data_IF_126207335291
#
_entry.id   IF_126207335291
#
_cell.length_a   1.000
_cell.length_b   1.000
_cell.length_c   1.000
_cell.angle_alpha   90.00
_cell.angle_beta   90.00
_cell.angle_gamma   90.00
#
_symmetry.space_group_name_H-M   'P 1'
#
loop_
_entity.id
_entity.type
_entity.pdbx_description
1 polymer ?
#
# COMPACT_ATOMS: atom_id res chain seq x y z
N UNK A 1 21.14 46.17 -38.52
CA UNK A 1 20.70 45.31 -37.87
C UNK A 1 21.23 43.99 -37.91
N UNK A 2 21.58 43.62 -36.71
CA UNK A 2 22.67 42.29 -36.29
C UNK A 2 21.98 41.68 -35.11
N UNK A 3 21.30 40.33 -35.45
CA UNK A 3 20.39 39.94 -34.62
C UNK A 3 21.28 38.58 -33.77
N UNK A 4 21.43 38.89 -32.34
CA UNK A 4 21.90 37.83 -31.36
C UNK A 4 21.06 36.61 -31.29
N UNK A 5 21.15 35.65 -31.94
CA UNK A 5 20.66 34.56 -31.16
C UNK A 5 21.30 34.26 -29.59
N UNK A 6 20.29 34.13 -28.95
CA UNK A 6 20.55 33.38 -27.85
C UNK A 6 20.45 32.16 -27.38
N UNK A 7 21.34 31.12 -27.88
CA UNK A 7 20.67 29.42 -27.54
C UNK A 7 21.08 29.45 -25.74
N UNK A 8 19.53 28.44 -25.56
CA UNK A 8 19.56 28.03 -24.10
C UNK A 8 19.57 26.96 -24.48
N UNK A 9 21.05 26.40 -23.63
CA UNK A 9 21.26 25.22 -23.39
C UNK A 9 20.40 24.36 -22.25
N UNK A 10 19.83 23.54 -22.67
CA UNK A 10 19.10 22.94 -21.46
C UNK A 10 20.34 21.72 -21.10
N UNK A 11 20.30 21.92 -19.59
CA UNK A 11 21.07 20.92 -19.24
C UNK A 11 20.09 19.92 -18.61
N UNK A 12 20.06 18.70 -18.93
CA UNK A 12 19.32 17.57 -18.26
C UNK A 12 20.26 17.42 -17.02
N UNK A 13 20.24 17.38 -16.06
CA UNK A 13 20.40 16.88 -15.01
C UNK A 13 19.87 15.51 -14.84
N UNK A 14 20.94 14.68 -15.23
CA UNK A 14 20.82 12.97 -15.24
C UNK A 14 20.76 12.53 -13.69
N UNK A 15 20.29 12.51 -12.90
CA UNK A 15 19.95 12.33 -11.64
C UNK A 15 20.54 10.45 -11.59
N UNK A 16 21.41 10.47 -10.83
CA UNK A 16 21.87 9.19 -10.78
C UNK A 16 20.80 7.50 -10.22
N UNK A 17 20.31 6.82 -11.18
CA UNK A 17 19.30 5.50 -10.89
C UNK A 17 20.42 5.77 -9.01
N UNK A 18 19.40 5.24 -8.40
CA UNK A 18 20.10 4.83 -6.90
C UNK A 18 19.87 3.36 -7.86
N UNK A 19 21.21 2.64 -7.03
CA UNK A 19 21.37 1.65 -7.43
C UNK A 19 20.68 0.50 -6.41
N UNK A 20 19.71 0.11 -7.43
CA UNK A 20 18.44 -1.25 -6.29
C UNK A 20 19.76 -2.39 -5.83
N UNK A 21 19.70 -2.32 -5.03
CA UNK A 21 20.49 -3.42 -4.14
C UNK A 21 20.04 -4.60 -4.65
N UNK A 22 20.87 -5.50 -5.29
CA UNK A 22 20.65 -7.09 -5.82
C UNK A 22 20.19 -7.71 -4.36
N UNK A 23 18.73 -7.78 -4.73
CA UNK A 23 17.50 -8.39 -3.96
C UNK A 23 17.80 -9.88 -3.74
N UNK A 24 18.80 -11.01 -2.79
CA UNK A 24 18.33 -12.19 -2.92
C UNK A 24 17.10 -12.44 -2.10
N UNK A 25 16.14 -13.02 -2.55
CA UNK A 25 14.66 -13.49 -2.20
C UNK A 25 15.13 -14.21 -0.59
N UNK A 26 14.26 -13.90 0.05
CA UNK A 26 14.59 -15.12 1.19
C UNK A 26 14.34 -16.91 0.94
N UNK A 27 15.11 -17.69 1.43
CA UNK A 27 15.81 -18.55 0.66
C UNK A 27 14.31 -19.92 0.71
N UNK A 28 12.68 -19.62 1.37
CA UNK A 28 12.00 -19.89 1.22
C UNK A 28 11.05 -19.98 0.18
N UNK A 29 11.63 -19.17 -1.02
CA UNK A 29 10.96 -18.84 -2.30
C UNK A 29 11.68 -18.85 -3.64
N UNK A 30 10.77 -20.27 -4.27
CA UNK A 30 11.10 -20.20 -5.51
C UNK A 30 11.17 -19.37 -6.63
N UNK A 31 11.43 -19.81 -7.85
CA UNK A 31 11.55 -19.12 -8.89
C UNK A 31 9.97 -18.57 -9.09
N UNK A 32 9.99 -16.82 -9.17
CA UNK A 32 8.49 -16.33 -9.43
C UNK A 32 8.15 -15.61 -8.00
N UNK A 33 9.07 -15.93 -6.95
CA UNK A 33 8.79 -15.68 -5.44
C UNK A 33 7.56 -16.29 -4.83
N UNK A 34 7.25 -17.33 -5.43
CA UNK A 34 6.27 -18.75 -5.05
C UNK A 34 7.09 -19.48 -3.54
N UNK A 35 5.85 -19.96 -2.61
CA UNK A 35 6.82 -20.86 -1.91
C UNK A 35 7.10 -22.05 -2.19
N UNK A 36 8.38 -22.47 -1.90
CA UNK A 36 9.31 -23.85 -1.74
C UNK A 36 9.26 -24.66 -0.86
N UNK A 37 8.48 -25.60 -0.65
CA UNK A 37 8.34 -26.70 0.57
C UNK A 37 9.62 -27.42 0.93
N UNK A 38 10.36 -27.37 -0.26
CA UNK A 38 11.80 -28.43 -0.43
C UNK A 38 13.16 -27.44 0.35
N UNK A 39 12.66 -26.17 0.43
CA UNK A 39 14.15 -25.14 0.70
C UNK A 39 14.68 -25.59 2.99
N UNK A 40 15.37 -24.95 2.58
CA UNK A 40 15.90 -25.67 4.08
C UNK A 40 15.48 -24.58 5.57
N UNK A 41 14.48 -23.74 5.26
CA UNK A 41 13.57 -22.90 5.92
C UNK A 41 12.57 -22.72 6.05
N UNK A 42 11.93 -23.81 5.07
CA UNK A 42 10.65 -23.44 4.48
C UNK A 42 9.40 -23.20 5.80
N UNK A 43 9.85 -23.65 6.88
CA UNK A 43 8.88 -23.30 7.86
C UNK A 43 8.92 -22.37 8.66
N UNK A 44 10.16 -21.43 8.36
CA UNK A 44 10.45 -20.63 9.13
C UNK A 44 10.25 -18.54 8.15
N UNK A 45 9.37 -18.06 8.26
CA UNK A 45 8.50 -17.23 7.31
C UNK A 45 8.88 -17.02 6.02
N UNK A 46 7.55 -18.18 5.73
CA UNK A 46 7.65 -18.53 4.28
C UNK A 46 7.27 -17.62 3.01
N UNK A 47 7.28 -16.46 3.74
CA UNK A 47 6.72 -15.39 2.52
C UNK A 47 7.72 -14.19 3.18
N UNK A 48 8.64 -14.51 4.23
CA UNK A 48 9.15 -13.20 4.69
C UNK A 48 8.22 -12.27 5.95
N UNK A 49 8.85 -11.67 6.11
CA UNK A 49 8.78 -10.89 7.92
C UNK A 49 7.13 -10.14 7.92
N UNK A 50 6.29 -10.73 8.28
CA UNK A 50 5.04 -10.02 9.03
C UNK A 50 5.13 -8.41 9.16
N UNK A 51 4.65 -7.29 8.42
CA UNK A 51 4.72 -5.96 8.20
C UNK A 51 3.00 -5.74 9.23
N UNK A 52 2.94 -5.71 9.80
CA UNK A 52 1.29 -5.49 10.57
C UNK A 52 2.00 -4.37 11.73
N UNK A 53 0.89 -3.99 12.16
CA UNK A 53 0.87 -2.58 13.39
C UNK A 53 -0.45 -2.47 13.91
N UNK A 54 -1.65 -2.87 13.11
CA UNK A 54 -2.72 -2.84 12.95
C UNK A 54 -3.71 -3.76 12.53
N UNK A 55 -4.66 -3.27 12.94
CA UNK A 55 -5.90 -4.22 12.08
C UNK A 55 -7.26 -3.99 12.37
N UNK A 56 -8.53 -4.37 11.29
CA UNK A 56 -9.32 -4.23 11.53
C UNK A 56 -10.20 -4.89 11.08
N UNK A 57 -10.99 -5.48 11.26
CA UNK A 57 -11.96 -7.17 10.70
C UNK A 57 -13.12 -6.93 11.76
N UNK A 58 -14.10 -7.88 11.05
CA UNK A 58 -15.51 -8.46 11.62
C UNK A 58 -15.46 -9.96 11.87
N UNK A 59 -14.55 -10.71 11.03
CA UNK A 59 -14.54 -12.76 11.42
C UNK A 59 -14.63 -12.20 9.45
N UNK A 60 -15.31 -11.91 8.72
CA UNK A 60 -15.73 -11.96 7.36
C UNK A 60 -14.16 -11.17 6.81
N UNK A 61 -14.08 -9.91 7.07
CA UNK A 61 -13.38 -8.81 6.35
C UNK A 61 -11.89 -9.08 7.38
N UNK A 62 -10.81 -8.86 7.04
CA UNK A 62 -9.27 -8.59 8.14
C UNK A 62 -8.85 -7.99 7.67
N UNK A 63 -8.20 -6.75 7.64
CA UNK A 63 -7.37 -5.58 6.51
C UNK A 63 -6.22 -5.41 8.00
N UNK A 64 -4.93 -5.52 7.40
CA UNK A 64 -3.66 -5.17 8.38
C UNK A 64 -3.16 -3.97 7.90
N UNK A 65 -2.50 -3.35 8.64
CA UNK A 65 -1.65 -2.21 8.37
C UNK A 65 -0.26 -1.92 8.51
N UNK A 66 0.69 -1.95 8.00
CA UNK A 66 1.84 -1.55 8.50
C UNK A 66 1.98 -0.06 9.71
N UNK A 67 2.98 0.07 10.00
CA UNK A 67 3.45 1.65 10.26
C UNK A 67 3.14 3.12 10.01
N UNK A 68 3.08 2.43 8.22
CA UNK A 68 2.71 3.79 7.53
C UNK A 68 1.55 3.90 7.20
N UNK A 69 0.39 3.00 7.30
CA UNK A 69 -1.12 3.28 7.40
C UNK A 69 -1.04 1.96 5.85
N UNK A 70 0.27 1.52 5.01
CA UNK A 70 0.26 0.55 3.86
C UNK A 70 -0.62 -0.49 4.67
N UNK A 71 -2.24 -1.28 3.74
CA UNK A 71 -2.67 -2.20 3.48
C UNK A 71 -1.58 -3.38 3.08
N UNK A 72 -1.11 -4.31 3.96
CA UNK A 72 -0.51 -5.17 4.03
C UNK A 72 -1.00 -6.86 3.86
N UNK A 73 -2.34 -6.95 4.36
CA UNK A 73 -3.12 -7.86 4.55
C UNK A 73 -4.50 -7.36 4.47
N UNK A 74 -5.22 -7.95 3.29
CA UNK A 74 -6.47 -7.84 2.96
C UNK A 74 -7.46 -9.32 3.01
N UNK A 75 -7.85 -9.91 4.24
CA UNK A 75 -8.15 -11.18 3.99
C UNK A 75 -9.77 -11.27 3.92
N UNK A 76 -10.38 -12.06 2.81
CA UNK A 76 -11.98 -12.55 2.39
C UNK A 76 -12.03 -13.78 2.35
N UNK A 77 -12.86 -14.48 2.39
CA UNK A 77 -14.42 -14.33 3.55
C UNK A 77 -14.27 -14.81 5.00
N UNK A 78 -12.73 -14.86 5.34
CA UNK A 78 -12.90 -14.43 6.51
C UNK A 78 -11.15 -14.85 6.62
N UNK A 79 -10.50 -14.39 8.68
CA UNK A 79 -9.77 -13.87 8.28
C UNK A 79 -8.55 -15.51 8.34
N UNK A 80 -8.74 -16.92 7.65
CA UNK A 80 -8.28 -18.44 7.39
C UNK A 80 -7.93 -18.34 5.75
N UNK A 81 -8.15 -17.57 5.17
CA UNK A 81 -8.69 -17.68 3.85
C UNK A 81 -7.84 -16.93 3.03
N UNK A 82 -8.52 -16.95 1.76
CA UNK A 82 -7.56 -15.50 0.56
C UNK A 82 -7.48 -13.99 1.18
N UNK A 83 -5.94 -13.69 0.59
CA UNK A 83 -5.38 -12.79 0.80
C UNK A 83 -5.62 -11.79 -0.37
N UNK A 84 -6.65 -11.18 -0.58
CA UNK A 84 -7.15 -9.93 -1.30
C UNK A 84 -6.10 -9.14 -2.06
N UNK A 85 -4.86 -9.23 -1.74
CA UNK A 85 -3.58 -7.85 -1.30
C UNK A 85 -2.37 -8.94 -2.15
N UNK A 86 -1.11 -8.20 -3.28
CA UNK A 86 0.03 -8.47 -3.13
C UNK A 86 0.56 -7.80 -2.27
N UNK A 87 1.49 -8.23 -1.36
CA UNK A 87 2.15 -7.66 -0.30
C UNK A 87 3.64 -8.58 0.25
N UNK A 88 4.79 -8.66 -0.51
CA UNK A 88 5.74 -9.58 -0.11
C UNK A 88 6.94 -8.90 0.05
N UNK A 89 6.64 -8.98 1.46
CA UNK A 89 8.36 -8.69 2.67
C UNK A 89 9.19 -9.70 1.97
N UNK A 90 10.29 -9.27 2.69
CA UNK A 90 11.40 -10.28 1.92
C UNK A 90 12.75 -10.48 3.30
N UNK A 91 12.53 -9.33 3.95
CA UNK A 91 13.61 -8.78 5.12
C UNK A 91 13.37 -8.21 6.41
N UNK A 92 13.89 -8.07 7.14
CA UNK A 92 14.04 -6.76 8.20
C UNK A 92 15.29 -6.02 8.22
N UNK A 93 15.51 -5.02 8.40
CA UNK A 93 16.52 -4.21 8.98
C UNK A 93 17.01 -4.50 10.61
N UNK A 94 17.97 -3.91 10.74
CA UNK A 94 18.45 -4.05 12.09
C UNK A 94 17.26 -2.80 13.15
N UNK A 95 16.49 -3.07 13.00
CA UNK A 95 15.41 -1.93 13.61
C UNK A 95 14.14 -2.65 13.64
N UNK A 96 14.35 -4.00 12.92
CA UNK A 96 12.97 -4.43 12.47
C UNK A 96 11.94 -3.89 11.65
N UNK A 97 12.46 -3.30 10.61
CA UNK A 97 11.32 -3.10 10.32
C UNK A 97 11.27 -3.77 8.66
N UNK A 98 10.03 -4.61 8.27
CA UNK A 98 9.76 -4.88 7.03
C UNK A 98 10.58 -4.63 5.86
N UNK A 99 10.96 -4.85 4.64
CA UNK A 99 11.24 -4.15 3.18
C UNK A 99 10.32 -5.20 1.97
N UNK A 100 9.12 -4.57 1.38
CA UNK A 100 9.19 -5.33 0.58
C UNK A 100 9.95 -5.19 -0.80
N UNK A 101 9.63 -6.48 -1.55
CA UNK A 101 10.62 -6.48 -2.63
C UNK A 101 10.69 -5.52 -3.71
N UNK A 102 9.29 -5.36 -4.22
CA UNK A 102 8.85 -3.84 -4.76
C UNK A 102 8.12 -2.98 -3.91
N UNK A 103 9.19 -1.30 -3.94
CA UNK A 103 8.24 0.08 -3.71
C UNK A 103 6.82 -0.48 -4.10
N UNK A 104 6.16 -0.83 -4.65
CA UNK A 104 4.71 -0.82 -5.42
C UNK A 104 3.67 -1.26 -4.60
N UNK A 105 4.31 -2.41 -3.67
CA UNK A 105 3.27 -4.09 -2.96
C UNK A 105 2.40 -2.96 -1.73
N UNK A 106 1.39 -3.75 -1.50
CA UNK A 106 0.14 -3.52 -0.78
C UNK A 106 -0.82 -2.37 -1.63
N UNK A 107 -1.56 -1.51 -0.90
CA UNK A 107 -2.35 -0.35 -0.84
C UNK A 107 -2.25 0.79 0.13
N UNK A 108 -2.34 1.82 -0.64
CA UNK A 108 -1.79 3.28 0.46
C UNK A 108 -2.41 4.23 -0.41
N UNK A 109 -2.87 5.57 0.28
CA UNK A 109 -3.26 7.01 -0.07
C UNK A 109 -2.00 7.31 -0.48
N UNK A 110 -2.26 8.33 -0.81
CA UNK A 110 -1.34 9.54 -1.17
C UNK A 110 -2.19 10.65 -1.76
N UNK A 111 -1.83 12.03 -1.09
CA UNK A 111 -1.88 13.06 -1.74
C UNK A 111 -0.94 14.25 -2.55
N UNK A 112 -2.36 14.74 -3.71
CA UNK A 112 -1.78 15.94 -4.76
C UNK A 112 -1.81 17.04 -3.94
N UNK A 113 -1.08 18.54 -4.37
CA UNK A 113 -1.56 19.99 -3.72
C UNK A 113 -1.21 20.61 -5.05
N UNK A 114 -2.02 21.40 -4.72
CA UNK A 114 -1.65 22.55 -5.64
C UNK A 114 -1.41 24.37 -4.26
N UNK A 115 -0.10 24.86 -4.28
CA UNK A 115 -0.22 26.00 -3.48
C UNK A 115 -0.52 27.61 -3.82
N UNK A 116 -0.59 28.24 -2.83
CA UNK A 116 -1.15 29.90 -3.31
C UNK A 116 0.09 30.00 -5.15
N UNK A 117 0.91 29.66 -4.50
CA UNK A 117 2.69 30.28 -5.60
C UNK A 117 2.19 29.60 -6.72
N UNK A 118 0.96 28.72 -6.99
CA UNK A 118 1.14 28.07 -7.57
C UNK A 118 1.33 26.81 -8.09
N UNK A 119 2.45 26.76 -7.15
CA UNK A 119 3.51 25.16 -6.86
C UNK A 119 2.39 24.39 -6.94
N UNK A 120 2.96 22.86 -7.54
CA UNK A 120 2.65 21.85 -7.59
C UNK A 120 3.20 20.76 -6.62
N UNK A 121 2.80 19.72 -5.66
CA UNK A 121 3.46 18.80 -5.64
C UNK A 121 2.59 17.33 -5.34
N UNK A 122 3.42 16.58 -4.70
CA UNK A 122 2.53 14.86 -4.22
C UNK A 122 3.76 14.54 -3.60
N UNK A 123 2.87 13.88 -2.47
CA UNK A 123 3.62 12.42 -1.50
C UNK A 123 2.54 11.87 -1.29
N UNK A 124 3.24 10.08 -1.16
CA UNK A 124 2.54 8.75 -0.77
C UNK A 124 2.79 9.19 0.97
N UNK A 125 1.60 9.35 1.35
CA UNK A 125 1.17 9.03 2.72
C UNK A 125 2.06 8.13 3.68
N UNK A 126 2.50 7.49 3.18
CA UNK A 126 3.18 6.35 4.12
C UNK A 126 4.59 7.01 3.80
N UNK A 127 4.91 8.25 3.48
CA UNK A 127 6.66 9.10 3.32
C UNK A 127 6.22 10.10 4.22
N UNK A 128 5.19 10.23 5.00
CA UNK A 128 5.14 11.24 5.85
C UNK A 128 4.85 10.94 7.01
N UNK A 129 5.07 11.63 8.62
CA UNK A 129 5.61 11.02 9.37
C UNK A 129 4.04 10.67 10.33
N UNK A 130 3.50 9.75 10.60
CA UNK A 130 2.87 8.34 11.02
C UNK A 130 2.65 8.35 12.73
N UNK A 131 1.40 8.54 12.71
CA UNK A 131 1.14 8.00 14.68
C UNK A 131 0.36 7.17 14.09
N UNK A 132 -0.02 5.78 14.80
CA UNK A 132 -1.17 4.81 14.83
C UNK A 132 -1.48 4.83 16.10
N UNK A 133 -2.99 4.34 16.20
CA UNK A 133 -3.88 4.97 17.54
C UNK A 133 -4.95 3.63 17.09
N UNK A 134 -5.89 3.70 18.40
CA UNK A 134 -7.35 3.01 17.77
C UNK A 134 -8.08 4.28 18.23
N UNK A 135 -9.46 4.83 17.61
CA UNK A 135 -10.50 5.38 17.91
C UNK A 135 -11.09 5.23 19.53
N UNK A 136 -10.96 4.68 20.25
CA UNK A 136 -11.47 4.25 21.30
C UNK A 136 -10.95 2.53 22.25
N UNK A 137 -11.01 2.88 23.19
CA UNK A 137 -10.31 1.51 23.99
C UNK A 137 -11.12 0.41 23.81
N UNK A 138 -12.55 0.82 23.09
CA UNK A 138 -14.04 -0.65 23.15
C UNK A 138 -13.98 -0.73 21.91
N UNK A 139 -13.33 0.05 20.91
CA UNK A 139 -13.95 -0.13 19.17
C UNK A 139 -12.37 -0.07 18.73
N UNK A 140 -12.55 -1.56 17.77
CA UNK A 140 -10.91 -1.95 17.05
C UNK A 140 -11.43 -0.85 15.41
N UNK A 141 -11.45 0.30 15.99
CA UNK A 141 -11.12 1.21 14.72
C UNK A 141 -9.86 1.73 14.77
N UNK A 142 -8.99 1.07 13.44
CA UNK A 142 -7.27 2.09 13.80
C UNK A 142 -7.63 3.28 13.10
N UNK A 143 -6.78 4.11 13.88
CA UNK A 143 -6.29 5.28 13.23
C UNK A 143 -5.50 5.76 13.33
N UNK A 144 -5.07 6.00 11.84
CA UNK A 144 -3.70 6.40 11.50
C UNK A 144 -3.66 8.44 10.81
N UNK A 145 -2.98 9.00 11.92
CA UNK A 145 -2.58 10.30 11.44
C UNK A 145 -1.28 11.15 11.04
N UNK A 146 -1.57 11.41 9.88
CA UNK A 146 -0.20 11.61 8.86
C UNK A 146 0.23 13.38 9.33
N UNK A 147 1.51 13.87 9.20
CA UNK A 147 1.81 14.98 9.26
C UNK A 147 2.41 15.45 8.03
N UNK A 148 2.30 16.35 7.40
CA UNK A 148 3.05 16.82 6.08
C UNK A 148 4.23 17.52 6.79
N UNK A 149 5.31 17.64 5.88
CA UNK A 149 6.63 18.55 6.86
C UNK A 149 5.96 20.24 6.61
N UNK A 150 6.20 20.79 7.80
CA UNK A 150 6.33 22.12 8.42
C UNK A 150 5.29 23.07 7.73
N UNK A 151 6.53 22.97 6.29
CA UNK A 151 6.11 24.28 5.16
C UNK A 151 4.81 23.53 4.71
N UNK A 152 4.07 22.46 4.40
CA UNK A 152 2.95 22.70 3.82
C UNK A 152 1.99 22.66 4.69
N UNK A 153 1.50 22.73 6.06
CA UNK A 153 0.77 22.63 6.74
C UNK A 153 -0.72 21.83 6.69
N UNK A 154 -0.28 20.58 6.25
CA UNK A 154 -1.44 19.34 6.23
C UNK A 154 -1.07 18.46 7.55
N UNK A 155 -2.29 17.78 7.64
CA UNK A 155 -2.05 16.92 8.65
C UNK A 155 -3.65 16.25 7.66
N UNK A 156 -3.34 14.64 7.60
CA UNK A 156 -4.20 13.84 7.22
C UNK A 156 -4.68 12.88 8.05
N UNK A 157 -5.88 12.55 8.79
CA UNK A 157 -6.09 11.40 9.68
C UNK A 157 -7.08 10.28 8.60
N UNK A 158 -6.71 8.44 8.75
CA UNK A 158 -7.79 7.88 8.14
C UNK A 158 -8.50 7.40 9.31
N UNK A 159 -9.13 6.61 9.31
CA UNK A 159 -10.22 5.60 9.88
C UNK A 159 -10.29 4.61 9.23
N UNK A 160 -10.17 2.98 9.92
CA UNK A 160 -10.17 2.07 9.26
C UNK A 160 -11.30 1.23 9.50
N UNK A 161 -12.12 0.80 9.05
CA UNK A 161 -13.38 0.13 9.79
C UNK A 161 -13.68 -0.92 8.61
N UNK A 162 -13.97 -2.05 9.71
CA UNK A 162 -14.73 -3.35 8.80
C UNK A 162 -16.11 -3.83 9.48
N UNK A 163 -17.57 -2.91 8.76
CA UNK A 163 -18.32 -2.82 9.35
C UNK A 163 -19.55 -3.76 9.48
N UNK A 164 -19.79 -4.47 11.21
CA UNK A 164 -20.26 -5.86 11.65
C UNK A 164 -21.58 -6.03 10.62
N UNK A 165 -21.24 -7.51 9.90
CA UNK A 165 -22.08 -8.23 9.09
C UNK A 165 -22.01 -7.76 7.87
N UNK A 166 -21.12 -7.16 7.14
CA UNK A 166 -20.71 -6.72 5.87
C UNK A 166 -19.89 -7.29 5.20
N UNK A 167 -19.73 -7.53 4.29
CA UNK A 167 -18.45 -8.13 3.37
C UNK A 167 -17.72 -6.73 2.84
N UNK A 168 -17.51 -5.96 3.73
CA UNK A 168 -16.61 -4.25 3.70
C UNK A 168 -16.00 -4.45 4.15
N UNK A 169 -15.06 -3.33 3.43
CA UNK A 169 -13.89 -2.35 4.17
C UNK A 169 -14.25 -0.88 3.80
N UNK A 170 -14.31 -0.31 5.41
CA UNK A 170 -14.10 1.49 4.70
C UNK A 170 -13.03 1.64 5.16
N UNK A 171 -12.81 2.96 4.84
CA UNK A 171 -11.27 3.81 4.37
C UNK A 171 -11.83 5.49 4.70
N UNK A 172 -12.29 5.78 6.10
CA UNK A 172 -12.57 7.25 5.93
C UNK A 172 -11.41 8.15 5.89
N UNK A 173 -10.91 9.50 5.49
CA UNK A 173 -10.11 9.89 5.05
C UNK A 173 -10.47 11.55 5.01
N UNK A 174 -9.48 11.72 6.01
CA UNK A 174 -9.83 13.19 6.66
C UNK A 174 -8.79 14.10 6.16
N UNK A 175 -8.85 15.26 5.51
CA UNK A 175 -7.84 16.38 5.12
C UNK A 175 -8.06 17.45 6.04
N UNK A 176 -7.00 17.67 6.80
CA UNK A 176 -7.24 19.16 7.64
C UNK A 176 -6.08 19.78 7.39
N UNK A 177 -6.25 21.41 6.84
CA UNK A 177 -5.27 22.63 6.64
C UNK A 177 -5.38 23.04 7.59
N UNK A 178 -3.91 23.78 8.36
CA UNK A 178 -3.73 24.58 9.04
C UNK A 178 -3.85 25.90 8.55
N UNK A 179 -4.49 26.93 9.22
CA UNK A 179 -4.22 28.31 9.08
C UNK A 179 -3.71 28.90 8.37
N UNK A 180 -2.37 28.91 8.44
CA UNK A 180 -1.06 29.54 7.46
C UNK A 180 -0.94 28.17 6.64
N UNK A 181 -1.28 27.35 6.23
CA UNK A 181 -0.94 26.55 4.97
C UNK A 181 -1.13 27.26 3.57
N UNK A 182 0.29 27.45 3.21
CA UNK A 182 -0.29 27.66 1.42
C UNK A 182 -0.50 26.65 0.52
N UNK A 183 -1.11 25.32 0.93
CA UNK A 183 -1.63 24.62 0.27
C UNK A 183 -3.25 25.64 0.46
N UNK A 184 -3.88 25.41 -1.28
CA UNK A 184 -5.33 25.93 -1.75
C UNK A 184 -6.11 24.90 -2.51
N UNK A 185 -5.48 23.78 -2.72
CA UNK A 185 -6.59 22.72 -2.95
C UNK A 185 -5.48 21.50 -3.16
N UNK A 186 -6.18 19.89 -2.65
CA UNK A 186 -5.79 19.20 -2.15
C UNK A 186 -6.76 17.73 -3.13
N UNK A 187 -5.79 16.89 -3.61
CA UNK A 187 -6.38 15.69 -3.91
C UNK A 187 -5.77 14.54 -3.73
N UNK A 188 -7.01 13.82 -3.22
CA UNK A 188 -6.12 12.43 -2.85
C UNK A 188 -6.17 11.25 -3.92
N UNK A 189 -5.39 10.60 -4.14
CA UNK A 189 -4.78 9.67 -4.86
C UNK A 189 -4.58 8.64 -4.34
N UNK A 190 -5.08 7.54 -4.28
CA UNK A 190 -5.14 6.01 -3.80
C UNK A 190 -4.69 4.66 -4.69
N UNK A 191 -3.68 3.89 -4.29
CA UNK A 191 -3.02 2.89 -4.91
C UNK A 191 -3.49 1.68 -4.45
N UNK A 192 -3.99 1.10 -5.72
CA UNK A 192 -4.87 -0.44 -4.98
C UNK A 192 -4.04 -1.26 -5.90
N UNK A 193 -3.21 -2.22 -5.09
CA UNK A 193 -2.68 -3.38 -5.56
C UNK A 193 -3.16 -4.76 -5.63
N UNK A 194 -4.28 -4.63 -5.55
CA UNK A 194 -5.84 -5.80 -5.19
C UNK A 194 -5.41 -6.75 -6.09
N UNK A 195 -5.34 -7.91 -5.34
CA UNK A 195 -5.02 -9.12 -5.89
C UNK A 195 -6.20 -10.49 -5.87
N UNK A 196 -7.27 -10.72 -6.47
CA UNK A 196 -8.21 -10.79 -6.42
C UNK A 196 -8.35 -12.16 -6.46
N UNK A 197 -8.33 -13.12 -5.65
CA UNK A 197 -8.12 -14.71 -5.34
C UNK A 197 -9.24 -15.58 -4.99
N UNK A 198 -9.90 -16.65 -5.69
CA UNK A 198 -10.82 -17.23 -5.04
C UNK A 198 -10.84 -18.77 -5.11
N UNK A 199 -9.68 -19.09 -5.45
CA UNK A 199 -8.92 -20.55 -5.40
C UNK A 199 -8.64 -20.81 -3.96
N UNK A 200 -9.22 -21.98 -3.56
CA UNK A 200 -8.39 -22.43 -2.09
C UNK A 200 -7.41 -23.87 -2.53
N UNK A 201 -6.44 -24.12 -2.36
CA UNK A 201 -5.95 -25.29 -2.38
C UNK A 201 -5.72 -26.28 -0.88
N UNK A 202 -6.60 -27.11 -0.38
CA UNK A 202 -6.86 -27.82 0.78
C UNK A 202 -5.38 -28.14 1.47
N UNK A 203 -5.06 -27.97 2.72
CA UNK A 203 -3.32 -28.12 3.01
C UNK A 203 -2.28 -26.90 2.78
N UNK A 204 -2.78 -26.22 1.68
CA UNK A 204 -1.72 -25.71 0.99
C UNK A 204 -2.14 -23.75 0.70
N UNK A 205 -2.58 -22.91 2.57
CA UNK A 205 -3.18 -21.72 2.13
C UNK A 205 -1.94 -21.13 2.11
N UNK A 206 -0.87 -21.37 1.59
CA UNK A 206 -0.09 -20.36 1.10
C UNK A 206 0.20 -20.18 -0.50
N UNK A 207 -0.74 -20.85 -1.06
CA UNK A 207 0.23 -21.48 -2.26
C UNK A 207 -1.19 -20.24 -3.08
N UNK A 208 -2.15 -19.61 -2.59
CA UNK A 208 -3.33 -19.11 -3.47
C UNK A 208 -2.83 -18.26 -4.69
N UNK A 209 -2.00 -17.79 -4.43
CA UNK A 209 -1.26 -16.63 -5.38
C UNK A 209 -0.73 -16.70 -6.63
N UNK A 210 -0.08 -18.50 -6.44
CA UNK A 210 0.94 -18.62 -7.33
C UNK A 210 0.45 -19.93 -7.77
N UNK A 211 -0.39 -20.48 -7.78
CA UNK A 211 -1.28 -21.04 -8.83
C UNK A 211 -1.47 -20.54 -10.07
N UNK A 212 -0.82 -21.37 -10.92
CA UNK A 212 -0.73 -21.05 -12.55
C UNK A 212 -2.15 -20.77 -13.18
N UNK A 213 -2.82 -19.90 -13.62
CA UNK A 213 -4.21 -19.97 -14.85
C UNK A 213 -5.11 -18.39 -13.91
N UNK A 214 -4.35 -17.53 -13.49
CA UNK A 214 -5.40 -16.35 -12.57
C UNK A 214 -4.92 -15.69 -13.54
N UNK A 215 -5.66 -15.05 -14.10
CA UNK A 215 -5.92 -13.82 -14.85
C UNK A 215 -6.57 -12.78 -13.92
N UNK A 216 -5.94 -11.77 -13.71
CA UNK A 216 -6.59 -10.60 -12.59
C UNK A 216 -6.85 -9.44 -13.33
N UNK A 217 -7.76 -8.52 -13.42
CA UNK A 217 -8.21 -7.37 -14.01
C UNK A 217 -8.83 -6.21 -13.16
N UNK A 218 -8.25 -5.08 -13.44
CA UNK A 218 -8.88 -4.32 -12.98
C UNK A 218 -9.38 -3.51 -13.63
N UNK A 219 -11.20 -2.43 -13.63
CA UNK A 219 -11.48 -1.34 -14.50
C UNK A 219 -12.36 -0.60 -14.01
N UNK A 220 -11.93 0.59 -14.37
CA UNK A 220 -13.36 1.75 -14.02
C UNK A 220 -14.67 1.36 -14.52
N UNK A 221 -15.75 0.52 -13.09
CA UNK A 221 -17.49 0.85 -13.45
C UNK A 221 -17.92 2.74 -13.49
N UNK A 222 -18.26 2.93 -14.26
CA UNK A 222 -19.01 3.97 -14.55
C UNK A 222 -19.89 4.19 -13.87
N UNK A 223 -20.86 3.45 -14.27
CA UNK A 223 -22.05 2.99 -13.33
C UNK A 223 -22.09 3.18 -11.45
N UNK A 224 -21.33 2.38 -10.96
CA UNK A 224 -20.95 2.23 -9.59
C UNK A 224 -19.75 3.74 -9.66
N UNK A 225 -19.14 4.24 -10.35
CA UNK A 225 -18.29 4.99 -10.11
C UNK A 225 -17.14 4.78 -9.64
N UNK A 226 -16.90 3.27 -9.57
CA UNK A 226 -15.77 2.72 -8.47
C UNK A 226 -14.75 1.94 -9.92
N UNK A 227 -13.59 1.42 -9.09
CA UNK A 227 -12.24 0.72 -9.57
C UNK A 227 -13.22 -0.62 -9.22
N UNK A 228 -13.22 -1.75 -10.33
CA UNK A 228 -13.86 -2.83 -10.07
C UNK A 228 -12.37 -3.83 -10.37
N UNK A 229 -12.21 -4.62 -9.09
CA UNK A 229 -10.98 -5.62 -9.57
C UNK A 229 -11.92 -6.63 -9.74
N UNK A 230 -11.49 -8.22 -10.93
CA UNK A 230 -12.11 -8.97 -10.69
C UNK A 230 -11.10 -9.86 -11.29
N UNK A 231 -11.13 -11.38 -11.20
CA UNK A 231 -10.37 -12.31 -11.56
C UNK A 231 -11.13 -13.69 -12.41
N UNK A 232 -10.01 -14.03 -13.09
CA UNK A 232 -10.71 -15.38 -13.93
C UNK A 232 -10.08 -16.68 -13.75
N UNK A 233 -9.84 -17.60 -13.87
CA UNK A 233 -8.68 -18.50 -13.82
C UNK A 233 -8.95 -19.91 -12.76
N UNK A 234 -8.25 -20.66 -12.31
CA UNK A 234 -7.77 -21.36 -11.18
C UNK A 234 -6.87 -20.86 -10.64
#
# INVERSE_FOLDING_TARGET
MAGRLAAVGVVLAMLPAANAAAFSPPPTLGKGGCYDPTQSNADFEAYGPTDVNVQAGDNHVTVNENTGGTITVFKYPNPSLYNQIKYFTVSRDQRGRAHTRFPNEGSFAGIRWRTRKGANGFAWLRSWRATQGWDSSDLPVPVTRYRSPRKLGLSVTVFDLAPPGTDTFVREIWVRRARRSPVRRAWLTYFANFNPVADHMPFLPIDDWCAPGSDQRASYDRGAHAIASSWTGT
#
